data_IF_486259911972
#
_entry.id   IF_486259911972
#
_cell.length_a   1.000
_cell.length_b   1.000
_cell.length_c   1.000
_cell.angle_alpha   90.00
_cell.angle_beta   90.00
_cell.angle_gamma   90.00
#
_symmetry.space_group_name_H-M   'P 1'
#
loop_
_entity.id
_entity.type
_entity.pdbx_description
1 polymer ?
#
# COMPACT_ATOMS: atom_id res chain seq x y z
N UNK A 1 -2.56 -28.85 -6.14
CA UNK A 1 -3.36 -28.15 -5.21
C UNK A 1 -3.15 -28.16 -3.86
N UNK A 2 -3.01 -28.83 -2.57
CA UNK A 2 -2.16 -29.04 -1.33
C UNK A 2 -1.27 -27.85 -1.21
N UNK A 3 -0.36 -28.43 -2.19
CA UNK A 3 1.43 -27.64 -1.83
C UNK A 3 0.95 -26.38 -2.18
N UNK A 4 -0.13 -25.86 -3.49
CA UNK A 4 -0.25 -24.21 -3.47
C UNK A 4 -0.71 -23.52 -2.33
N UNK A 5 -1.94 -24.30 -1.78
CA UNK A 5 -2.65 -23.85 -0.27
C UNK A 5 -1.86 -23.70 0.48
N UNK A 6 -0.67 -24.51 0.94
CA UNK A 6 0.08 -24.42 1.97
C UNK A 6 1.11 -23.34 1.82
N UNK A 7 1.58 -22.84 0.44
CA UNK A 7 2.53 -22.16 0.51
C UNK A 7 1.80 -20.60 0.25
N UNK A 8 0.67 -20.47 -0.53
CA UNK A 8 -0.02 -19.78 -0.37
C UNK A 8 -0.76 -18.78 1.05
N UNK A 9 -1.09 -19.92 1.95
CA UNK A 9 -1.22 -20.00 3.59
C UNK A 9 0.22 -19.23 4.47
N UNK A 10 1.00 -19.85 3.90
CA UNK A 10 2.48 -19.61 4.65
C UNK A 10 2.39 -17.48 4.01
N UNK A 11 1.99 -18.07 2.71
CA UNK A 11 2.61 -16.54 2.59
C UNK A 11 1.97 -15.53 2.97
N UNK A 12 0.79 -15.63 3.04
CA UNK A 12 -0.38 -14.63 3.89
C UNK A 12 0.25 -14.89 5.46
N UNK A 13 0.28 -15.82 6.00
CA UNK A 13 0.89 -15.95 7.38
C UNK A 13 2.26 -14.80 7.33
N UNK A 14 3.22 -14.42 6.60
CA UNK A 14 4.29 -13.90 6.64
C UNK A 14 3.82 -12.22 6.40
N UNK A 15 3.25 -11.97 5.14
CA UNK A 15 2.39 -11.19 5.05
C UNK A 15 1.80 -10.60 6.24
N UNK A 16 1.16 -11.60 6.64
CA UNK A 16 0.37 -10.76 8.13
C UNK A 16 1.56 -10.45 9.61
N UNK A 17 2.43 -11.30 9.79
CA UNK A 17 3.28 -10.75 10.56
C UNK A 17 4.24 -9.90 10.42
N UNK A 18 4.30 -9.66 9.08
CA UNK A 18 5.17 -8.18 8.40
C UNK A 18 4.29 -6.97 8.56
N UNK A 19 3.02 -6.48 8.20
CA UNK A 19 1.92 -5.92 8.41
C UNK A 19 1.85 -5.43 10.25
N UNK A 20 1.91 -6.55 10.83
CA UNK A 20 1.87 -6.76 12.81
C UNK A 20 3.07 -5.86 12.87
N UNK A 21 4.16 -6.52 12.80
CA UNK A 21 5.23 -5.57 12.91
C UNK A 21 5.52 -4.12 12.10
N UNK A 22 5.39 -3.70 11.21
CA UNK A 22 4.91 -2.40 10.24
C UNK A 22 4.29 -1.97 11.18
N UNK A 23 3.43 -2.23 12.00
CA UNK A 23 1.97 -1.35 12.57
C UNK A 23 2.64 -1.33 14.11
N UNK A 24 3.34 -2.03 14.74
CA UNK A 24 3.89 -1.93 15.60
C UNK A 24 5.14 -0.94 15.76
N UNK A 25 5.46 -0.72 14.93
CA UNK A 25 6.68 0.07 14.50
C UNK A 25 6.12 1.16 14.86
N UNK A 26 5.65 1.64 13.39
CA UNK A 26 4.54 3.07 13.36
C UNK A 26 3.81 3.45 14.66
N UNK A 27 3.10 2.45 15.85
CA UNK A 27 2.30 2.74 17.05
C UNK A 27 4.02 3.12 17.34
N UNK A 28 4.95 2.51 17.63
CA UNK A 28 5.98 2.87 18.80
C UNK A 28 6.76 4.03 18.38
N UNK A 29 6.18 4.57 17.18
CA UNK A 29 7.39 5.92 16.47
C UNK A 29 6.39 6.98 16.76
N UNK A 30 4.31 6.93 16.92
CA UNK A 30 3.82 7.56 17.65
C UNK A 30 3.94 8.04 18.45
N UNK A 31 3.69 7.12 19.33
CA UNK A 31 3.98 6.86 20.80
C UNK A 31 5.67 7.91 21.39
N UNK A 32 6.60 7.74 20.72
CA UNK A 32 7.57 8.41 21.09
C UNK A 32 7.88 10.02 20.52
N UNK A 33 6.96 10.21 19.00
CA UNK A 33 6.69 11.58 18.63
C UNK A 33 5.73 12.41 19.75
N UNK A 34 4.56 11.40 20.35
CA UNK A 34 3.89 11.90 21.33
C UNK A 34 4.27 12.55 22.46
N UNK A 35 5.66 11.92 22.73
CA UNK A 35 6.41 12.05 24.10
C UNK A 35 7.17 13.40 24.03
N UNK A 36 7.92 13.01 22.71
CA UNK A 36 8.69 14.34 22.30
C UNK A 36 7.90 15.49 22.58
N UNK A 37 6.97 15.52 21.89
CA UNK A 37 6.10 16.99 21.69
C UNK A 37 5.36 17.15 22.93
N UNK A 38 4.95 16.37 24.08
CA UNK A 38 4.13 17.04 25.49
C UNK A 38 5.74 17.41 26.06
N UNK A 39 7.30 16.83 25.87
CA UNK A 39 8.52 17.76 26.43
C UNK A 39 8.75 18.65 25.49
N UNK A 40 8.32 19.48 24.21
CA UNK A 40 9.05 20.61 23.98
C UNK A 40 7.55 21.42 23.89
N UNK A 41 7.47 22.19 25.01
CA UNK A 41 6.49 23.56 25.59
C UNK A 41 6.70 24.31 24.51
N UNK A 42 7.82 24.57 23.14
CA UNK A 42 7.85 25.71 22.50
C UNK A 42 7.54 25.04 21.12
N UNK A 43 6.91 24.04 20.67
CA UNK A 43 6.75 24.01 19.63
C UNK A 43 5.29 23.57 19.36
N UNK A 44 4.88 24.55 17.89
CA UNK A 44 3.48 24.64 18.01
C UNK A 44 2.86 23.06 17.75
N UNK A 45 1.88 22.62 18.13
CA UNK A 45 1.23 21.52 18.38
C UNK A 45 0.95 20.48 16.85
N UNK A 46 2.01 19.95 16.26
CA UNK A 46 1.87 19.04 14.87
C UNK A 46 0.74 18.10 15.72
N UNK A 47 -0.52 17.82 14.39
CA UNK A 47 -1.57 16.85 14.85
C UNK A 47 -1.16 15.30 14.38
N UNK A 48 -0.08 15.50 12.90
CA UNK A 48 0.06 14.62 12.25
C UNK A 48 1.18 14.76 11.94
N UNK A 49 2.24 13.53 11.53
CA UNK A 49 3.36 13.85 10.89
C UNK A 49 3.91 12.72 10.29
N UNK A 50 4.88 13.08 9.30
CA UNK A 50 4.93 12.37 7.87
C UNK A 50 6.35 11.34 8.63
N UNK A 51 6.57 10.50 8.44
CA UNK A 51 7.71 9.29 8.80
C UNK A 51 7.93 8.44 7.32
N UNK A 52 9.18 8.49 7.03
CA UNK A 52 9.41 7.54 6.19
C UNK A 52 9.85 5.83 6.71
N UNK A 53 8.89 5.09 5.97
CA UNK A 53 9.29 3.56 6.05
C UNK A 53 10.58 3.28 5.16
N UNK A 54 11.67 2.63 5.93
CA UNK A 54 12.40 1.45 4.93
C UNK A 54 11.42 0.55 4.32
N UNK A 55 12.15 -0.15 3.26
CA UNK A 55 11.50 -0.62 2.10
C UNK A 55 12.00 -1.80 1.48
N UNK A 56 11.69 -2.87 1.34
CA UNK A 56 12.67 -4.29 0.71
C UNK A 56 12.35 -4.16 -0.80
N UNK A 57 11.34 -3.44 -1.20
CA UNK A 57 11.04 -3.64 -2.99
C UNK A 57 11.91 -2.50 -3.79
N UNK A 58 12.61 -3.51 -4.28
CA UNK A 58 13.07 -2.34 -5.32
C UNK A 58 12.68 -1.23 -6.33
N UNK A 59 11.00 -1.48 -6.67
CA UNK A 59 10.60 -0.30 -7.52
C UNK A 59 9.88 1.03 -6.12
N UNK A 60 9.98 0.72 -5.23
CA UNK A 60 9.60 1.10 -4.40
C UNK A 60 10.45 2.30 -3.58
N UNK A 61 9.82 3.53 -4.48
CA UNK A 61 10.39 5.13 -4.32
C UNK A 61 10.54 5.46 -3.20
N UNK A 62 9.14 5.23 -1.91
CA UNK A 62 9.10 5.80 -0.76
C UNK A 62 7.62 5.46 -0.07
N UNK A 63 7.93 4.63 0.94
CA UNK A 63 6.83 4.55 1.63
C UNK A 63 7.12 5.73 2.63
N UNK A 64 5.74 6.15 3.40
CA UNK A 64 5.88 7.00 4.86
C UNK A 64 4.63 7.04 5.61
N UNK A 65 4.20 7.05 6.72
CA UNK A 65 2.84 6.70 7.40
C UNK A 65 2.14 8.23 7.76
N UNK A 66 1.42 8.64 7.58
CA UNK A 66 0.78 9.89 8.53
C UNK A 66 0.36 9.26 9.21
N UNK A 67 0.91 9.69 10.92
CA UNK A 67 0.69 9.39 11.93
C UNK A 67 -0.47 9.98 12.49
N UNK A 68 -1.46 9.42 13.20
CA UNK A 68 -2.24 10.52 13.90
C UNK A 68 -2.17 10.56 15.07
N UNK A 69 -1.89 12.06 15.73
CA UNK A 69 -1.50 11.76 17.39
C UNK A 69 -2.75 12.05 18.20
N UNK A 70 -4.29 12.73 17.48
CA UNK A 70 -5.21 13.08 18.27
C UNK A 70 -6.49 13.23 17.32
N UNK A 71 -6.97 12.72 16.28
CA UNK A 71 -8.25 12.74 15.52
C UNK A 71 -8.85 11.38 16.06
N UNK A 72 -10.10 11.54 16.04
CA UNK A 72 -11.02 10.39 16.45
C UNK A 72 -11.77 10.27 15.26
N UNK A 73 -12.67 10.76 14.72
CA UNK A 73 -13.02 10.70 13.26
C UNK A 73 -12.36 10.92 12.01
N UNK A 74 -12.56 9.74 11.53
CA UNK A 74 -11.78 9.14 10.32
C UNK A 74 -11.63 9.70 9.44
N UNK A 75 -12.55 10.85 9.20
CA UNK A 75 -13.13 11.53 7.92
C UNK A 75 -12.14 13.08 7.92
N UNK A 76 -12.48 13.55 9.03
CA UNK A 76 -11.10 14.66 9.71
C UNK A 76 -9.70 14.20 9.73
N UNK A 77 -9.66 13.16 10.29
CA UNK A 77 -8.11 12.32 10.02
C UNK A 77 -7.70 12.90 8.31
N UNK A 78 -8.32 12.04 7.50
CA UNK A 78 -8.42 11.43 5.91
C UNK A 78 -8.19 13.37 5.78
N UNK A 79 -9.04 13.99 5.71
CA UNK A 79 -8.55 15.55 5.49
C UNK A 79 -7.53 15.89 5.71
N UNK A 80 -7.02 16.35 6.87
CA UNK A 80 -6.11 16.71 7.28
C UNK A 80 -4.11 16.26 6.85
N UNK A 81 -4.76 14.79 6.40
CA UNK A 81 -3.51 14.43 6.09
C UNK A 81 -2.89 14.69 4.84
N UNK A 82 -4.39 15.09 4.22
CA UNK A 82 -3.93 15.43 2.64
C UNK A 82 -2.69 16.59 2.55
N UNK A 83 -2.20 17.33 3.41
CA UNK A 83 -1.58 18.20 3.66
C UNK A 83 -0.14 17.78 3.61
N UNK A 84 0.07 16.89 4.57
CA UNK A 84 1.19 16.14 4.69
C UNK A 84 1.66 15.09 3.07
N UNK A 85 0.57 14.60 2.40
CA UNK A 85 0.26 13.85 1.47
C UNK A 85 1.01 14.50 0.33
N UNK A 86 0.08 15.49 -0.28
CA UNK A 86 0.44 16.55 -1.35
C UNK A 86 1.84 17.19 -1.08
N UNK A 87 2.42 17.21 -0.16
CA UNK A 87 3.87 17.45 0.18
C UNK A 87 5.07 16.45 -0.86
N UNK A 88 4.70 15.32 -0.11
CA UNK A 88 5.52 14.39 -0.32
C UNK A 88 5.27 13.79 -1.77
N UNK A 89 3.92 14.08 -2.30
CA UNK A 89 3.42 13.51 -3.64
C UNK A 89 4.25 14.52 -4.72
N UNK A 90 3.58 15.84 -4.27
CA UNK A 90 4.91 16.94 -5.49
C UNK A 90 6.02 16.54 -5.76
N UNK A 91 6.93 16.26 -4.33
CA UNK A 91 7.97 16.50 -4.47
C UNK A 91 8.57 14.47 -5.51
N UNK A 92 7.62 13.70 -5.51
CA UNK A 92 8.28 12.86 -6.64
C UNK A 92 7.32 13.04 -7.66
N UNK A 93 6.36 13.49 -7.93
CA UNK A 93 5.57 14.19 -9.37
C UNK A 93 6.93 14.81 -10.31
N UNK A 94 7.67 15.91 -9.56
CA UNK A 94 8.91 16.61 -10.21
C UNK A 94 9.73 15.72 -11.06
N UNK A 95 9.90 14.33 -10.30
CA UNK A 95 10.84 13.44 -11.09
C UNK A 95 10.47 12.07 -12.50
N UNK A 96 9.00 11.77 -12.01
CA UNK A 96 8.51 10.87 -13.09
C UNK A 96 7.15 10.83 -12.27
N UNK A 97 6.13 9.84 -13.41
CA UNK A 97 5.47 9.63 -13.03
C UNK A 97 4.90 8.52 -11.88
N UNK A 98 4.01 8.01 -11.07
CA UNK A 98 4.45 7.53 -9.97
C UNK A 98 2.93 7.11 -9.74
N UNK A 99 3.28 5.76 -8.64
CA UNK A 99 2.25 4.72 -8.91
C UNK A 99 1.65 5.18 -7.21
N UNK A 100 0.21 5.15 -6.63
CA UNK A 100 0.17 5.58 -5.75
C UNK A 100 -1.01 4.33 -5.12
N UNK A 101 -1.06 3.89 -3.83
CA UNK A 101 -2.18 3.75 -3.13
C UNK A 101 -1.55 4.08 -1.35
N UNK A 102 -3.02 3.63 -1.11
CA UNK A 102 -2.97 4.34 1.01
C UNK A 102 -3.60 3.04 1.38
N UNK A 103 -2.61 2.71 2.80
CA UNK A 103 -3.79 1.95 3.75
C UNK A 103 -4.15 2.54 5.23
N UNK A 104 -5.27 2.78 5.13
CA UNK A 104 -5.66 3.30 6.58
C UNK A 104 -5.72 2.13 7.68
N UNK A 105 -4.38 2.29 8.62
CA UNK A 105 -5.02 1.59 10.08
C UNK A 105 -5.29 2.00 10.93
N UNK A 106 -6.37 1.32 12.12
CA UNK A 106 -6.95 1.56 12.87
C UNK A 106 -7.17 0.04 13.87
N UNK A 107 -7.03 0.67 15.48
CA UNK A 107 -7.74 -0.63 16.16
C UNK A 107 -9.27 -0.54 16.56
N UNK A 108 -9.74 -1.62 16.44
CA UNK A 108 -11.15 -1.86 16.16
C UNK A 108 -11.42 -2.89 17.33
N UNK A 109 -12.35 -2.50 18.16
CA UNK A 109 -12.82 -3.38 19.56
C UNK A 109 -14.10 -3.88 18.83
N UNK A 110 -14.98 -5.31 19.36
CA UNK A 110 -15.92 -5.75 19.28
C UNK A 110 -16.70 -5.55 20.84
N UNK A 111 -17.47 -4.57 21.03
CA UNK A 111 -18.58 -4.13 22.21
C UNK A 111 -18.64 -5.45 22.98
N UNK A 112 -19.07 -6.58 22.56
CA UNK A 112 -19.50 -7.59 23.09
C UNK A 112 -18.77 -8.42 23.79
N UNK A 113 -17.91 -8.92 23.38
CA UNK A 113 -16.07 -9.39 23.75
C UNK A 113 -14.96 -9.23 24.35
N UNK A 114 -15.34 -7.71 24.00
CA UNK A 114 -13.56 -6.54 24.27
C UNK A 114 -12.95 -7.07 23.77
N UNK A 115 -13.08 -7.84 22.54
CA UNK A 115 -11.76 -8.31 21.34
C UNK A 115 -11.03 -7.02 20.59
N UNK A 116 -9.70 -7.18 20.66
CA UNK A 116 -9.37 -5.47 19.94
C UNK A 116 -8.72 -6.44 18.71
N UNK A 117 -8.28 -6.13 17.64
CA UNK A 117 -7.96 -6.15 16.92
C UNK A 117 -7.14 -5.14 15.29
N UNK A 118 -6.28 -5.10 15.09
CA UNK A 118 -5.61 -3.90 13.89
C UNK A 118 -6.66 -4.11 12.59
N UNK A 119 -6.82 -3.40 12.05
CA UNK A 119 -7.34 -3.53 10.47
C UNK A 119 -6.74 -2.44 9.72
N UNK A 120 -6.56 -2.95 8.40
CA UNK A 120 -6.25 -2.13 7.06
C UNK A 120 -7.11 -2.21 6.42
N UNK A 121 -7.03 -1.05 5.89
CA UNK A 121 -8.36 -0.70 4.83
C UNK A 121 -7.56 -0.02 3.75
N UNK A 122 -7.13 -0.62 2.42
CA UNK A 122 -6.09 -0.46 1.91
C UNK A 122 -6.53 -0.03 0.52
N UNK A 123 -6.39 0.90 -0.19
CA UNK A 123 -6.89 1.48 -1.50
C UNK A 123 -6.36 0.48 -3.29
N UNK A 124 -6.65 0.68 -3.89
CA UNK A 124 -5.80 -0.04 -5.19
C UNK A 124 -5.09 1.13 -5.25
N UNK A 125 -3.98 0.33 -6.43
CA UNK A 125 -3.00 1.41 -7.21
C UNK A 125 -3.59 2.25 -8.37
N UNK A 126 -3.03 3.23 -7.80
CA UNK A 126 -3.71 4.47 -8.97
C UNK A 126 -1.94 5.04 -9.88
N UNK A 127 -2.22 4.89 -10.88
CA UNK A 127 -1.15 5.88 -11.64
C UNK A 127 -1.62 8.26 -11.34
N UNK A 128 -0.15 8.43 -11.28
CA UNK A 128 -0.44 9.96 -11.06
C UNK A 128 0.35 10.64 -11.63
N UNK A 129 0.37 11.80 -12.63
CA UNK A 129 0.96 12.56 -13.41
C UNK A 129 1.32 14.27 -12.59
N UNK A 130 2.12 14.76 -13.26
CA UNK A 130 1.72 16.08 -12.92
C UNK A 130 0.76 17.01 -12.97
N UNK A 131 -0.58 16.48 -13.90
CA UNK A 131 -1.29 17.46 -14.64
C UNK A 131 -2.87 17.03 -13.49
N UNK A 132 -2.80 16.02 -12.67
CA UNK A 132 -3.83 15.95 -12.45
C UNK A 132 -4.18 17.00 -10.96
N UNK A 133 -5.46 17.30 -10.59
CA UNK A 133 -5.82 17.38 -9.83
C UNK A 133 -5.78 17.17 -8.21
N UNK A 134 -4.84 16.68 -7.80
CA UNK A 134 -4.65 15.97 -6.56
C UNK A 134 -5.61 16.11 -5.64
N UNK A 135 -5.89 17.17 -4.96
CA UNK A 135 -6.86 17.59 -4.39
C UNK A 135 -8.58 16.45 -4.69
N UNK A 136 -9.12 16.72 -5.63
CA UNK A 136 -10.17 16.21 -6.24
C UNK A 136 -9.74 14.94 -6.52
N UNK A 137 -8.21 14.40 -6.67
CA UNK A 137 -7.66 13.34 -6.87
C UNK A 137 -7.76 12.28 -5.56
N UNK A 138 -7.43 12.64 -4.28
CA UNK A 138 -7.03 12.79 -3.13
C UNK A 138 -8.81 11.97 -2.87
N UNK A 139 -9.05 12.69 -2.81
CA UNK A 139 -11.03 13.19 -2.66
C UNK A 139 -11.21 11.42 -3.17
N UNK A 140 -11.11 11.35 -4.30
CA UNK A 140 -12.01 10.39 -4.39
C UNK A 140 -11.67 9.46 -4.63
N UNK A 141 -10.01 8.80 -4.63
CA UNK A 141 -9.30 7.39 -4.66
C UNK A 141 -8.90 7.52 -3.18
N UNK A 142 -8.78 8.18 -1.99
CA UNK A 142 -8.37 8.14 -0.93
C UNK A 142 -9.32 7.95 -0.01
N UNK A 143 -10.18 9.42 0.26
CA UNK A 143 -11.20 9.49 1.50
C UNK A 143 -12.35 8.92 0.97
N UNK A 144 -13.29 8.56 -0.23
CA UNK A 144 -14.26 8.23 -0.34
C UNK A 144 -14.08 6.37 -0.10
N UNK A 145 -13.46 6.23 -0.96
CA UNK A 145 -12.76 4.92 -0.87
C UNK A 145 -12.65 4.11 0.64
N UNK A 146 -11.83 4.50 1.39
CA UNK A 146 -11.30 4.50 2.32
C UNK A 146 -13.06 4.68 3.51
N UNK A 147 -13.45 5.42 3.39
CA UNK A 147 -14.43 5.65 4.28
C UNK A 147 -15.83 4.54 3.72
N UNK A 148 -16.11 4.59 2.66
CA UNK A 148 -16.54 3.49 1.97
C UNK A 148 -16.29 2.16 2.48
N UNK A 149 -14.92 1.42 2.56
CA UNK A 149 -14.36 0.46 3.25
C UNK A 149 -14.57 0.66 4.77
N UNK A 150 -15.04 1.13 5.20
CA UNK A 150 -15.39 1.62 6.79
C UNK A 150 -16.91 1.32 6.74
N UNK A 151 -17.45 1.76 6.31
CA UNK A 151 -18.93 1.90 6.08
C UNK A 151 -19.20 0.08 5.86
N UNK A 152 -18.72 -0.35 5.31
CA UNK A 152 -19.30 -1.58 4.83
C UNK A 152 -18.80 -3.09 5.68
N UNK A 153 -17.37 -2.60 6.62
CA UNK A 153 -17.15 -3.08 7.37
C UNK A 153 -17.45 -2.82 8.88
N UNK A 154 -18.33 -1.69 9.15
CA UNK A 154 -19.72 -1.61 10.50
C UNK A 154 -20.75 -2.40 9.88
N UNK A 155 -21.56 -1.91 8.80
CA UNK A 155 -22.68 -2.41 8.19
C UNK A 155 -22.63 -4.16 8.20
N UNK A 156 -21.80 -4.67 7.11
CA UNK A 156 -21.70 -6.05 7.16
C UNK A 156 -21.71 -6.75 7.64
N UNK A 157 -21.02 -7.31 8.64
CA UNK A 157 -20.54 -8.86 9.39
C UNK A 157 -20.19 -8.89 10.90
N UNK A 158 -19.48 -7.55 11.37
CA UNK A 158 -18.27 -7.67 12.33
C UNK A 158 -18.62 -7.40 13.75
N UNK A 159 -19.73 -6.65 13.99
CA UNK A 159 -20.21 -6.26 15.38
C UNK A 159 -19.00 -5.27 15.33
N UNK A 160 -17.40 -4.94 14.95
CA UNK A 160 -16.39 -4.13 14.99
C UNK A 160 -16.56 -2.54 15.10
N UNK A 161 -16.54 -1.99 16.16
CA UNK A 161 -16.42 -0.33 16.95
C UNK A 161 -14.78 0.10 16.31
N UNK A 162 -14.75 1.00 15.77
CA UNK A 162 -13.24 2.16 15.58
C UNK A 162 -13.17 2.00 17.02
N UNK A 163 -12.28 1.74 17.81
CA UNK A 163 -11.41 2.55 18.75
C UNK A 163 -10.47 3.39 18.55
N UNK A 164 -9.86 3.36 17.49
CA UNK A 164 -8.42 4.43 17.42
C UNK A 164 -8.12 4.44 16.28
N UNK A 165 -7.67 5.63 15.40
CA UNK A 165 -7.34 5.67 14.45
C UNK A 165 -5.25 5.79 14.44
N UNK A 166 -4.52 5.17 13.81
CA UNK A 166 -3.37 4.84 14.39
C UNK A 166 -2.32 5.62 13.31
N UNK A 167 -2.85 5.13 11.99
CA UNK A 167 -1.83 5.93 10.71
C UNK A 167 -2.62 5.91 9.64
N UNK A 168 -1.83 6.70 8.36
CA UNK A 168 -2.14 6.51 6.93
C UNK A 168 -0.99 6.15 6.15
N UNK A 169 -0.97 4.83 5.91
CA UNK A 169 0.27 4.57 4.89
C UNK A 169 0.45 4.95 3.70
N UNK A 170 1.17 5.85 3.35
CA UNK A 170 0.94 5.45 1.60
C UNK A 170 2.19 5.00 1.04
N UNK A 171 1.71 4.32 -0.19
CA UNK A 171 3.24 3.90 -0.99
C UNK A 171 3.11 5.06 -1.97
N UNK A 172 4.26 5.42 -2.42
CA UNK A 172 4.94 5.96 -3.79
C UNK A 172 5.38 5.05 -3.91
N UNK A 173 5.17 4.41 -5.42
CA UNK A 173 6.14 3.09 -5.98
C UNK A 173 6.60 4.39 -8.03
N UNK A 174 7.49 4.25 -8.30
CA UNK A 174 7.81 4.24 -9.93
C UNK A 174 7.00 4.08 -10.98
N UNK A 175 6.60 4.51 -11.34
CA UNK A 175 5.87 3.98 -12.68
C UNK A 175 7.05 4.10 -13.98
N UNK A 176 7.05 2.48 -14.23
CA UNK A 176 7.87 2.16 -14.95
C UNK A 176 6.75 1.33 -15.82
N UNK A 177 6.48 2.09 -17.34
CA UNK A 177 5.43 1.11 -17.83
C UNK A 177 6.54 0.03 -18.40
N UNK A 178 5.52 -0.93 -18.69
CA UNK A 178 6.42 -2.47 -19.39
C UNK A 178 6.91 -1.85 -20.61
N UNK A 179 8.06 -1.62 -20.71
CA UNK A 179 8.70 -1.81 -22.18
C UNK A 179 8.34 -2.56 -23.08
N UNK A 180 7.34 -1.96 -23.74
CA UNK A 180 6.82 -2.33 -25.09
C UNK A 180 8.08 -2.18 -25.95
N UNK A 181 8.56 -3.39 -26.02
CA UNK A 181 9.86 -2.78 -27.25
C UNK A 181 11.44 -3.40 -26.82
N UNK A 182 11.50 -3.79 -25.85
CA UNK A 182 12.82 -4.60 -25.82
C UNK A 182 12.44 -6.20 -25.19
N UNK A 183 12.94 -7.04 -26.06
CA UNK A 183 12.69 -8.44 -25.78
C UNK A 183 12.55 -8.64 -24.51
N UNK A 184 11.49 -9.64 -24.07
CA UNK A 184 11.14 -10.09 -22.98
C UNK A 184 11.93 -11.10 -22.85
N UNK A 185 12.73 -11.61 -23.69
CA UNK A 185 13.23 -12.88 -23.49
C UNK A 185 13.87 -12.97 -22.36
N UNK A 186 13.55 -13.69 -21.36
CA UNK A 186 14.18 -14.11 -20.30
C UNK A 186 15.12 -15.32 -20.29
N UNK A 187 16.59 -15.43 -19.78
CA UNK A 187 16.51 -16.91 -20.16
C UNK A 187 16.26 -17.65 -18.73
N UNK A 188 15.71 -18.91 -19.82
CA UNK A 188 15.18 -19.89 -18.16
C UNK A 188 16.31 -20.68 -17.16
N UNK A 189 16.23 -20.67 -16.17
CA UNK A 189 17.04 -21.16 -15.15
C UNK A 189 17.62 -22.64 -16.00
N UNK A 190 18.99 -23.32 -15.41
CA UNK A 190 18.95 -24.56 -16.00
C UNK A 190 18.40 -25.26 -16.50
N UNK A 191 18.05 -25.47 -14.87
CA UNK A 191 17.35 -27.35 -14.44
C UNK A 191 16.04 -27.43 -15.25
N UNK A 192 15.09 -26.19 -15.69
CA UNK A 192 14.31 -26.18 -16.53
C UNK A 192 14.55 -26.25 -18.26
N UNK A 193 15.77 -25.95 -18.34
CA UNK A 193 16.71 -26.19 -19.81
C UNK A 193 16.35 -27.39 -20.32
N UNK A 194 17.17 -28.37 -19.01
CA UNK A 194 17.50 -29.80 -18.88
C UNK A 194 16.53 -30.80 -18.99
N UNK A 195 15.29 -30.00 -18.37
CA UNK A 195 14.43 -31.10 -18.63
C UNK A 195 13.12 -31.23 -20.03
N UNK A 196 14.00 -30.46 -21.15
CA UNK A 196 13.16 -29.75 -22.47
C UNK A 196 11.82 -29.98 -22.59
N UNK A 197 11.45 -29.89 -21.29
CA UNK A 197 9.49 -29.91 -20.95
C UNK A 197 9.04 -28.33 -21.94
N UNK A 198 9.63 -27.37 -21.27
CA UNK A 198 9.49 -25.86 -21.84
C UNK A 198 10.35 -25.50 -22.98
N UNK A 199 9.95 -24.90 -24.27
CA UNK A 199 10.43 -24.35 -25.30
C UNK A 199 10.49 -22.86 -24.89
N UNK A 200 11.70 -22.24 -25.05
CA UNK A 200 11.68 -20.90 -24.28
C UNK A 200 12.50 -19.98 -25.50
N UNK A 201 11.02 -19.52 -26.40
CA UNK A 201 11.53 -19.04 -27.73
C UNK A 201 12.21 -17.43 -27.35
N UNK A 202 12.82 -17.32 -28.30
CA UNK A 202 13.54 -16.24 -28.37
C UNK A 202 12.26 -15.60 -29.62
N UNK A 203 11.73 -14.08 -29.10
CA UNK A 203 11.57 -13.62 -30.43
C UNK A 203 11.87 -12.67 -29.94
N UNK A 204 12.09 -11.90 -31.61
CA UNK A 204 13.09 -10.84 -31.67
C UNK A 204 12.30 -9.34 -32.22
N UNK A 205 10.84 -9.55 -31.99
CA UNK A 205 9.74 -8.65 -32.29
C UNK A 205 8.26 -8.36 -31.34
N UNK A 206 8.34 -6.83 -31.32
CA UNK A 206 7.34 -6.59 -30.41
C UNK A 206 5.98 -7.12 -29.71
N UNK A 207 5.60 -8.31 -30.61
CA UNK A 207 4.71 -8.61 -30.03
C UNK A 207 4.29 -10.12 -29.89
N UNK A 208 4.83 -10.24 -28.42
CA UNK A 208 5.21 -11.44 -27.83
C UNK A 208 4.11 -12.44 -27.62
N UNK A 209 3.00 -11.25 -27.59
CA UNK A 209 1.29 -12.20 -27.18
C UNK A 209 0.46 -12.71 -28.14
N UNK A 210 0.97 -12.01 -29.11
CA UNK A 210 -0.43 -12.93 -30.17
C UNK A 210 0.08 -14.34 -30.71
N UNK A 211 1.56 -14.61 -30.60
CA UNK A 211 1.84 -16.68 -31.39
C UNK A 211 1.86 -17.33 -30.18
N UNK A 212 1.52 -17.18 -28.82
CA UNK A 212 0.93 -18.05 -27.59
C UNK A 212 -0.53 -18.90 -28.17
N UNK A 213 -1.32 -17.81 -29.02
CA UNK A 213 -2.75 -18.59 -28.76
C UNK A 213 -3.19 -18.89 -30.09
N UNK A 214 -2.35 -19.07 -31.15
CA UNK A 214 -2.00 -19.84 -32.22
C UNK A 214 -1.43 -21.22 -32.25
N UNK A 215 -0.51 -21.53 -31.13
CA UNK A 215 0.50 -23.05 -31.14
C UNK A 215 -0.47 -23.54 -30.51
N UNK A 216 -1.34 -23.61 -29.10
CA UNK A 216 -2.47 -24.11 -28.70
C UNK A 216 -3.64 -24.78 -29.62
N UNK A 217 -4.03 -24.61 -30.82
CA UNK A 217 -4.71 -25.10 -31.66
C UNK A 217 -4.73 -26.09 -32.60
N UNK A 218 -3.31 -26.57 -32.98
CA UNK A 218 -2.95 -27.55 -33.38
C UNK A 218 -2.54 -29.16 -32.60
#
# INVERSE_FOLDING_TARGET
>A
MILLNKCIKYKLGCIQIFYKIESNVSILKSYLENLQTKLDRTKNKRYLVWQNTQTCFKNRIRSGVIVNLQYKDPKLFLKNAFKSFSIQVRKQLQKSQIIVNAAFCGEFIKPQTAETSLKHLTTNNQIIDYNIDLKNWYKINIIEKILKKFDDFQEKDSGWALLRILHLKVNINQYTPINIGISTYIEVPEFIKKSKSVINIKNNDSYCFLCKVNCSAC
#
